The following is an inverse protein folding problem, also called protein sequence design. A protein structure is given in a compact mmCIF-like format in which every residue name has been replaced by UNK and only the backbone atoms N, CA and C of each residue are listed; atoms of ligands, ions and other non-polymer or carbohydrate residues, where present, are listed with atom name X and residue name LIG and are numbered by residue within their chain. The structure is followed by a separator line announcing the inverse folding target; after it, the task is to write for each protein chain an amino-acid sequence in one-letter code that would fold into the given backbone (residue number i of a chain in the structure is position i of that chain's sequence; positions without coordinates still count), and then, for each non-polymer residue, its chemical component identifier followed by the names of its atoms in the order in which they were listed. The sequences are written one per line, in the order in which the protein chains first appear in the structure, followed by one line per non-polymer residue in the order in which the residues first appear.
data_IF_642798086859
#
_entry.id   IF_642798086859
#
_cell.length_a   1.000
_cell.length_b   1.000
_cell.length_c   1.000
_cell.angle_alpha   90.00
_cell.angle_beta   90.00
_cell.angle_gamma   90.00
#
_symmetry.space_group_name_H-M   'P 1'
#
loop_
_entity.id
_entity.type
_entity.pdbx_description
1 polymer ?
#
# COMPACT_ATOMS: atom_id res chain seq x y z
N UNK A 1 -18.16 13.49 -14.94
CA UNK A 1 -16.89 13.84 -14.27
C UNK A 1 -16.19 12.58 -13.96
N UNK A 2 -14.92 12.52 -14.40
CA UNK A 2 -14.26 11.62 -13.95
C UNK A 2 -13.46 11.55 -12.73
N UNK A 3 -13.54 10.36 -11.62
CA UNK A 3 -12.88 10.44 -10.73
C UNK A 3 -11.30 9.65 -11.03
N UNK A 4 -10.66 10.27 -10.04
CA UNK A 4 -9.48 9.44 -10.39
C UNK A 4 -8.99 8.58 -9.35
N UNK A 5 -8.10 7.23 -9.88
CA UNK A 5 -7.76 6.49 -8.63
C UNK A 5 -7.17 7.18 -7.46
N UNK A 6 -6.54 6.46 -6.84
CA UNK A 6 -5.41 6.71 -5.25
C UNK A 6 -4.25 6.94 -6.56
N UNK A 7 -4.20 5.92 -6.89
CA UNK A 7 -2.54 5.90 -8.07
C UNK A 7 -2.85 6.65 -9.15
N UNK A 8 -3.78 6.97 -9.86
CA UNK A 8 -3.61 8.50 -10.70
C UNK A 8 -3.55 9.65 -9.97
N UNK A 9 -3.89 9.80 -8.36
CA UNK A 9 -3.86 10.88 -7.88
C UNK A 9 -2.61 10.98 -7.14
N UNK A 10 -1.82 10.06 -7.34
CA UNK A 10 -0.25 10.02 -6.72
C UNK A 10 0.70 10.35 -7.58
N UNK A 11 0.37 10.01 -9.17
CA UNK A 11 1.05 10.22 -10.25
C UNK A 11 1.13 12.13 -10.60
N UNK A 12 -0.05 12.35 -11.03
CA UNK A 12 -0.97 13.58 -11.18
C UNK A 12 0.06 14.90 -9.68
N UNK A 13 0.08 14.61 -8.81
CA UNK A 13 0.08 15.74 -7.51
C UNK A 13 1.89 15.45 -7.22
N UNK A 14 2.33 13.96 -8.11
CA UNK A 14 3.72 13.92 -8.03
C UNK A 14 4.46 14.98 -8.73
N UNK A 15 4.02 15.17 -10.06
CA UNK A 15 4.03 16.29 -10.94
C UNK A 15 3.82 17.44 -11.04
N UNK A 16 2.68 17.88 -10.21
CA UNK A 16 2.37 19.13 -10.25
C UNK A 16 2.98 19.73 -8.82
N UNK A 17 3.01 18.78 -7.68
CA UNK A 17 3.10 19.44 -6.59
C UNK A 17 3.62 18.64 -5.34
N UNK A 18 5.08 17.80 -6.11
CA UNK A 18 5.83 17.45 -5.56
C UNK A 18 6.38 17.50 -3.86
N UNK A 19 6.59 18.91 -3.59
CA UNK A 19 6.80 19.21 -2.67
C UNK A 19 6.14 19.21 -1.93
N UNK A 20 4.98 19.67 -1.54
CA UNK A 20 3.89 18.97 -0.79
C UNK A 20 3.55 18.09 0.43
N UNK A 21 3.62 17.96 1.73
CA UNK A 21 2.96 16.97 2.16
C UNK A 21 2.13 16.25 1.60
N UNK A 22 2.10 14.87 1.60
CA UNK A 22 1.03 14.20 1.77
C UNK A 22 0.48 12.87 2.69
N UNK A 23 1.45 12.83 3.38
CA UNK A 23 1.39 11.96 4.81
C UNK A 23 1.84 12.13 5.65
N UNK A 24 1.38 12.26 6.65
CA UNK A 24 2.08 12.85 7.86
C UNK A 24 1.63 11.64 9.29
N UNK A 25 2.57 10.93 10.08
CA UNK A 25 2.73 10.45 10.77
C UNK A 25 3.45 10.12 12.31
N UNK A 26 2.92 10.02 13.14
CA UNK A 26 3.99 10.34 14.75
C UNK A 26 4.11 9.15 14.86
N UNK A 27 5.80 8.75 15.15
CA UNK A 27 6.23 7.88 15.07
C UNK A 27 7.13 8.02 16.19
N UNK A 28 7.02 7.30 17.63
CA UNK A 28 7.61 7.85 19.20
C UNK A 28 7.88 9.25 19.31
N UNK A 29 6.37 9.58 19.01
CA UNK A 29 6.29 10.87 19.61
C UNK A 29 6.95 11.96 18.77
N UNK A 30 7.61 11.84 17.40
CA UNK A 30 7.78 12.69 16.41
C UNK A 30 7.26 12.56 15.58
N UNK A 31 6.81 13.53 14.65
CA UNK A 31 5.78 13.91 13.43
C UNK A 31 6.77 13.28 12.26
N UNK A 32 6.48 12.42 11.69
CA UNK A 32 6.99 12.05 10.25
C UNK A 32 6.29 12.55 9.20
N UNK A 33 6.49 13.37 8.09
CA UNK A 33 5.97 14.19 6.63
C UNK A 33 6.80 13.24 5.65
N UNK A 34 5.65 12.93 4.62
CA UNK A 34 6.55 12.70 3.70
C UNK A 34 5.19 13.51 2.36
N UNK A 35 6.35 13.96 1.95
CA UNK A 35 5.29 14.85 0.63
C UNK A 35 5.59 14.10 -0.65
N UNK A 36 4.70 14.50 -1.95
CA UNK A 36 4.41 13.49 -2.95
C UNK A 36 5.16 12.87 -3.29
N UNK A 37 6.65 13.56 -4.04
CA UNK A 37 7.52 12.94 -4.33
C UNK A 37 8.30 12.08 -3.55
N UNK A 38 8.39 12.11 -1.92
CA UNK A 38 8.73 11.10 -1.28
C UNK A 38 7.93 9.67 -1.23
N UNK A 39 6.72 10.18 -1.60
CA UNK A 39 5.48 8.73 -1.23
C UNK A 39 5.47 8.16 -2.63
N UNK A 40 5.79 9.20 -3.78
CA UNK A 40 6.38 7.99 -5.22
C UNK A 40 7.37 7.28 -5.29
N UNK A 41 8.59 7.90 -4.39
CA UNK A 41 9.76 6.82 -4.64
C UNK A 41 9.35 5.81 -3.22
N UNK A 42 9.02 6.23 -2.40
CA UNK A 42 9.20 4.99 -1.74
C UNK A 42 8.21 3.51 -2.01
N UNK A 43 6.79 4.42 -2.71
CA UNK A 43 5.95 3.09 -3.58
C UNK A 43 6.39 2.60 -4.74
N UNK A 44 7.47 2.93 -5.81
CA UNK A 44 8.16 2.64 -6.74
C UNK A 44 9.40 1.59 -5.93
N UNK A 45 9.98 1.84 -5.36
CA UNK A 45 10.46 0.87 -4.37
C UNK A 45 10.45 -0.15 -4.15
N UNK A 46 8.99 -0.29 -4.15
CA UNK A 46 7.97 -1.43 -3.32
C UNK A 46 7.85 -2.04 -4.30
N UNK A 47 6.65 -1.38 -5.30
CA UNK A 47 6.60 -1.84 -6.77
C UNK A 47 7.45 -2.47 -7.51
N UNK A 48 8.51 -1.82 -7.39
CA UNK A 48 9.95 -2.32 -8.06
C UNK A 48 10.18 -4.13 -7.29
N UNK A 49 10.22 -4.22 -6.24
CA UNK A 49 10.61 -5.54 -5.35
C UNK A 49 9.23 -6.27 -6.00
N UNK A 50 8.06 -5.77 -5.50
CA UNK A 50 7.07 -7.07 -6.03
C UNK A 50 7.53 -7.34 -7.47
N UNK A 51 7.48 -6.37 -8.57
CA UNK A 51 7.63 -7.19 -9.27
C UNK A 51 9.19 -7.85 -10.05
N UNK A 52 10.29 -8.27 -9.12
CA UNK A 52 11.42 -9.25 -8.77
C UNK A 52 10.51 -10.03 -8.68
N UNK A 53 9.35 -10.91 -8.02
CA UNK A 53 8.93 -11.97 -7.46
C UNK A 53 8.38 -12.70 -8.50
N UNK A 54 8.06 -11.97 -10.03
CA UNK A 54 7.45 -12.84 -10.92
C UNK A 54 6.38 -13.77 -10.81
N UNK A 55 5.50 -12.78 -9.84
CA UNK A 55 3.81 -13.39 -9.21
C UNK A 55 3.32 -13.22 -10.74
N UNK A 56 2.19 -14.08 -11.19
CA UNK A 56 0.95 -13.95 -11.95
C UNK A 56 0.38 -12.61 -12.37
N UNK A 57 0.34 -11.89 -12.92
CA UNK A 57 -0.24 -10.62 -13.33
C UNK A 57 -1.87 -10.89 -12.53
N UNK A 58 -2.26 -9.60 -11.86
CA UNK A 58 -3.37 -9.61 -11.39
C UNK A 58 -3.32 -11.12 -10.09
N UNK A 59 -2.41 -11.07 -9.32
CA UNK A 59 -2.04 -11.70 -8.21
C UNK A 59 -2.62 -10.92 -6.89
N UNK A 60 -2.93 -11.53 -6.00
CA UNK A 60 -3.94 -10.99 -5.06
C UNK A 60 -2.64 -10.94 -3.33
N UNK A 61 -2.76 -9.43 -3.81
CA UNK A 61 -1.66 -9.59 -2.00
C UNK A 61 -2.22 -8.74 -0.79
N UNK A 62 -2.32 -9.75 0.13
CA UNK A 62 -2.81 -9.72 1.23
C UNK A 62 -2.13 -8.51 2.25
N UNK A 63 -2.48 -7.23 2.73
CA UNK A 63 -2.14 -6.97 3.56
C UNK A 63 -2.74 -6.55 4.55
N UNK A 64 -2.00 -7.22 6.05
CA UNK A 64 -2.22 -7.30 7.56
C UNK A 64 -1.66 -5.76 7.96
N UNK A 65 -2.18 -5.21 8.31
CA UNK A 65 -1.95 -3.31 8.87
C UNK A 65 -2.75 -2.67 9.96
N UNK A 66 -2.62 -2.27 10.89
CA UNK A 66 -3.61 -1.03 11.28
C UNK A 66 -3.20 -0.03 10.14
N UNK A 67 -3.87 1.01 9.98
CA UNK A 67 -3.83 2.18 9.00
C UNK A 67 -2.94 3.52 9.55
N UNK A 68 -1.70 3.33 8.72
CA UNK A 68 -0.45 3.94 8.86
C UNK A 68 -0.16 4.55 7.33
N UNK A 69 1.22 5.49 7.25
CA UNK A 69 1.46 6.25 6.10
C UNK A 69 2.11 4.85 5.56
N UNK A 70 2.66 3.89 6.19
CA UNK A 70 3.44 2.63 5.10
C UNK A 70 2.29 1.82 4.74
N UNK A 71 1.03 1.78 5.48
CA UNK A 71 -0.45 0.75 5.01
C UNK A 71 -0.25 1.20 3.62
N UNK A 72 -0.16 2.82 3.64
CA UNK A 72 -0.75 3.68 2.57
C UNK A 72 0.10 3.45 1.18
N UNK A 73 1.34 3.69 1.62
CA UNK A 73 2.11 3.08 0.46
C UNK A 73 2.38 1.65 0.01
N UNK A 74 2.44 1.48 0.79
CA UNK A 74 2.22 -0.60 0.56
C UNK A 74 1.29 -1.09 -0.56
N UNK A 75 -0.17 -0.06 -0.01
CA UNK A 75 -1.27 -0.37 -0.94
C UNK A 75 -1.45 0.00 -2.36
N UNK A 76 -0.53 1.35 -2.16
CA UNK A 76 -0.48 1.85 -3.87
C UNK A 76 0.64 0.99 -4.77
N UNK A 77 1.81 0.47 -3.94
CA UNK A 77 2.63 -0.32 -4.87
C UNK A 77 2.14 -1.72 -5.00
N UNK A 78 1.16 -1.95 -4.30
CA UNK A 78 0.18 -3.18 -4.87
C UNK A 78 -0.13 -2.87 -6.26
N UNK A 79 -0.86 -2.08 -6.15
CA UNK A 79 -1.69 -1.63 -7.44
C UNK A 79 -0.86 -1.21 -8.11
N UNK A 80 -0.09 -0.80 -7.93
CA UNK A 80 1.48 -0.06 -8.90
C UNK A 80 1.98 -1.37 -9.72
N UNK A 81 2.04 -2.58 -9.01
CA UNK A 81 2.82 -3.48 -9.96
C UNK A 81 1.85 -4.25 -10.67
N UNK A 82 0.35 -3.84 -10.76
CA UNK A 82 -0.13 -4.78 -11.28
C UNK A 82 -1.19 -5.97 -10.66
N UNK A 83 -1.17 -5.91 -9.27
CA UNK A 83 -1.51 -6.24 -8.66
C UNK A 83 -2.91 -6.21 -8.02
N UNK A 84 -3.62 -7.50 -7.10
CA UNK A 84 -4.88 -6.85 -6.36
C UNK A 84 -4.50 -6.52 -4.99
N UNK A 85 -4.47 -5.98 -3.79
CA UNK A 85 -4.70 -5.92 -3.04
C UNK A 85 -6.06 -6.18 -2.34
N UNK A 86 -5.43 -6.72 -1.14
CA UNK A 86 -6.54 -7.46 -0.17
C UNK A 86 -6.56 -6.94 1.43
N UNK A 87 -6.89 -6.08 1.52
CA UNK A 87 -6.47 -5.81 2.81
C UNK A 87 -6.97 -6.18 4.20
N UNK A 88 -6.31 -6.55 5.08
CA UNK A 88 -7.09 -7.37 6.22
C UNK A 88 -6.96 -6.37 7.19
N UNK A 89 -7.96 -6.35 8.46
CA UNK A 89 -8.11 -5.35 9.54
C UNK A 89 -7.08 -6.31 11.01
N UNK A 90 -6.27 -6.01 11.74
CA UNK A 90 -5.88 -6.41 12.79
C UNK A 90 -6.60 -6.73 13.68
N UNK A 91 -7.89 -5.88 14.14
CA UNK A 91 -8.79 -6.37 14.90
C UNK A 91 -9.88 -7.72 14.89
N UNK A 92 -10.01 -8.37 13.56
CA UNK A 92 -10.30 -9.78 13.74
C UNK A 92 -9.42 -10.99 14.14
N UNK A 93 -10.06 -11.45 14.18
CA UNK A 93 -9.63 -12.71 15.28
C UNK A 93 -8.73 -13.32 14.38
N UNK A 94 -8.01 -14.86 14.45
CA UNK A 94 -7.03 -14.99 13.53
C UNK A 94 -8.14 -16.20 12.76
N UNK A 95 -8.85 -16.60 13.02
CA UNK A 95 -9.63 -17.48 12.50
C UNK A 95 -10.64 -16.79 11.17
N UNK A 96 -10.78 -16.02 11.23
CA UNK A 96 -11.70 -15.24 10.47
C UNK A 96 -10.48 -14.79 9.33
N UNK A 97 -9.13 -14.12 9.85
CA UNK A 97 -8.37 -13.90 9.09
C UNK A 97 -7.80 -15.05 8.11
N UNK A 98 -7.41 -16.27 8.72
CA UNK A 98 -7.58 -17.38 8.15
C UNK A 98 -8.31 -17.88 6.73
N UNK A 99 -9.64 -17.75 7.08
CA UNK A 99 -10.50 -17.92 6.39
C UNK A 99 -10.71 -16.84 5.04
N UNK A 100 -10.53 -15.44 5.69
CA UNK A 100 -10.39 -15.00 4.17
C UNK A 100 -8.94 -14.52 3.44
N UNK A 101 -7.96 -15.33 3.49
CA UNK A 101 -6.57 -15.70 3.22
C UNK A 101 -7.00 -16.84 2.25
N UNK A 102 -7.09 -17.89 3.12
CA UNK A 102 -7.46 -19.00 2.13
C UNK A 102 -8.68 -18.34 0.96
N UNK A 103 -9.53 -17.74 1.37
CA UNK A 103 -11.07 -17.80 0.28
C UNK A 103 -10.25 -16.43 -0.82
N UNK A 104 -9.36 -15.81 -0.64
CA UNK A 104 -8.75 -14.82 -1.85
C UNK A 104 -7.66 -15.59 -2.01
N UNK A 105 -7.25 -16.75 -2.06
CA UNK A 105 -6.41 -17.22 -3.02
C UNK A 105 -5.18 -16.21 -2.70
N UNK A 106 -4.86 -15.42 -1.82
CA UNK A 106 -3.30 -14.35 -1.79
C UNK A 106 -2.41 -15.28 -2.03
N UNK A 107 -1.20 -14.71 -2.97
CA UNK A 107 0.06 -15.30 -3.22
C UNK A 107 1.12 -14.77 -2.40
N UNK A 108 0.57 -13.64 -1.36
CA UNK A 108 1.76 -12.87 -0.52
C UNK A 108 0.90 -12.13 0.36
N UNK A 109 1.91 -12.31 1.78
CA UNK A 109 0.91 -11.21 2.61
C UNK A 109 2.14 -10.24 3.40
N UNK A 110 1.71 -8.68 3.50
CA UNK A 110 2.81 -8.04 4.28
C UNK A 110 1.75 -7.92 5.85
N UNK A 111 2.85 -7.96 6.42
CA UNK A 111 2.27 -8.05 7.91
C UNK A 111 3.12 -6.20 8.13
N UNK A 112 1.76 -5.45 8.92
CA UNK A 112 2.71 -4.23 9.41
C UNK A 112 2.53 -3.49 10.48
N UNK A 113 2.45 -2.67 11.06
CA UNK A 113 1.48 -2.54 12.37
C UNK A 113 0.09 -2.92 12.85
N UNK A 114 0.59 -4.01 13.96
CA UNK A 114 -0.61 -4.15 14.30
C UNK A 114 -1.08 -4.02 15.76
#
# INVERSE_FOLDING_TARGET
MKYLSPLEMLYKWEQTKPNEIYLSQPIDGVWHNWNWKEVGYEVRKMASYLKSLDLPNNSKIALLSKNCAHWLMTDLAIMMSGHVSVPLYPNLNSETLGKILKHSEAELLFVGKL
#
